data_IF_305228145711
#
_entry.id   IF_305228145711
#
_cell.length_a   1.000
_cell.length_b   1.000
_cell.length_c   1.000
_cell.angle_alpha   90.00
_cell.angle_beta   90.00
_cell.angle_gamma   90.00
#
_symmetry.space_group_name_H-M   'P 1'
#
loop_
_entity.id
_entity.type
_entity.pdbx_description
1 polymer ?
#
# COMPACT_ATOMS: atom_id res chain seq x y z
N UNK A 1 -17.91 28.10 16.20
CA UNK A 1 -18.52 27.15 17.20
C UNK A 1 -18.59 25.44 16.92
N UNK A 2 -18.38 24.63 16.95
CA UNK A 2 -18.73 22.89 16.77
C UNK A 2 -20.81 22.90 16.72
N UNK A 3 -20.40 22.23 15.66
CA UNK A 3 -22.41 21.85 15.69
C UNK A 3 -22.37 20.50 16.64
N UNK A 4 -24.10 20.56 16.45
CA UNK A 4 -24.42 19.78 17.42
C UNK A 4 -24.31 17.89 17.02
N UNK A 5 -24.05 17.92 15.90
CA UNK A 5 -23.90 16.53 15.76
C UNK A 5 -21.88 16.52 15.50
N UNK A 6 -21.19 17.07 15.17
CA UNK A 6 -19.98 17.39 15.26
C UNK A 6 -19.73 16.83 16.99
N UNK A 7 -19.95 17.61 18.12
CA UNK A 7 -19.87 17.18 19.35
C UNK A 7 -20.13 15.84 19.65
N UNK A 8 -21.08 15.25 19.53
CA UNK A 8 -21.79 14.11 19.95
C UNK A 8 -20.68 13.16 19.35
N UNK A 9 -19.71 13.06 18.07
CA UNK A 9 -19.29 12.38 16.98
C UNK A 9 -18.10 12.28 17.86
N UNK A 10 -17.55 13.64 17.90
CA UNK A 10 -16.33 13.79 18.88
C UNK A 10 -16.53 13.20 20.08
N UNK A 11 -16.95 13.07 20.79
CA UNK A 11 -17.36 12.68 22.13
C UNK A 11 -17.56 10.84 21.75
N UNK A 12 -17.92 10.34 20.96
CA UNK A 12 -18.21 8.76 20.50
C UNK A 12 -16.64 8.29 19.83
N UNK A 13 -15.74 9.55 19.33
CA UNK A 13 -14.83 9.19 18.76
C UNK A 13 -13.37 8.87 20.05
N UNK A 14 -13.54 9.79 21.36
CA UNK A 14 -12.92 9.81 22.46
C UNK A 14 -13.29 8.40 23.07
N UNK A 15 -14.91 8.08 22.98
CA UNK A 15 -15.25 7.06 24.18
C UNK A 15 -14.76 6.16 23.27
N UNK A 16 -14.68 5.90 22.26
CA UNK A 16 -13.67 4.55 21.52
C UNK A 16 -12.36 4.67 21.66
N UNK A 17 -11.25 5.58 21.95
CA UNK A 17 -10.12 5.91 21.89
C UNK A 17 -10.03 5.46 23.50
N UNK A 18 -10.50 5.94 24.71
CA UNK A 18 -10.68 5.52 25.61
C UNK A 18 -11.14 3.74 25.80
N UNK A 19 -12.08 3.18 25.06
CA UNK A 19 -12.09 1.49 25.46
C UNK A 19 -10.63 0.99 24.64
N UNK A 20 -10.05 1.73 23.17
CA UNK A 20 -9.21 1.26 22.65
C UNK A 20 -8.02 0.90 23.89
N UNK A 21 -7.52 1.85 24.81
CA UNK A 21 -6.66 1.84 26.08
C UNK A 21 -6.69 0.94 26.97
N UNK A 22 -7.97 0.12 26.99
CA UNK A 22 -8.05 -0.79 28.09
C UNK A 22 -8.01 -2.01 27.01
N UNK A 23 -8.01 -2.15 25.62
CA UNK A 23 -7.17 -2.62 24.58
C UNK A 23 -5.51 -3.10 24.93
N UNK A 24 -4.42 -1.80 25.08
CA UNK A 24 -3.16 -1.49 24.89
C UNK A 24 -3.13 -2.64 26.37
N UNK A 25 -4.01 -2.43 27.64
CA UNK A 25 -3.13 -2.91 28.88
C UNK A 25 -3.00 -4.73 28.77
N UNK A 26 -4.55 -5.15 28.01
CA UNK A 26 -4.57 -6.34 27.59
C UNK A 26 -3.90 -7.22 26.73
N UNK A 27 -3.08 -6.07 25.80
CA UNK A 27 -2.23 -6.54 24.85
C UNK A 27 -0.37 -6.94 25.31
N UNK A 28 -0.18 -5.87 26.63
CA UNK A 28 0.55 -5.63 27.49
C UNK A 28 0.82 -7.05 28.39
N UNK A 29 -0.48 -7.23 29.04
CA UNK A 29 -0.46 -8.48 29.65
C UNK A 29 0.11 -10.18 29.12
N UNK A 30 -1.05 -9.92 27.47
CA UNK A 30 -0.38 -10.91 26.77
C UNK A 30 0.89 -11.26 26.15
N UNK A 31 1.74 -9.82 25.73
CA UNK A 31 3.10 -10.13 25.02
C UNK A 31 4.12 -10.25 26.68
N UNK A 32 3.71 -10.26 27.54
CA UNK A 32 4.66 -10.16 28.74
C UNK A 32 4.57 -11.73 29.32
N UNK A 33 3.43 -12.19 28.90
CA UNK A 33 3.27 -13.67 29.40
C UNK A 33 3.68 -14.65 28.40
N UNK A 34 4.85 -14.16 27.33
CA UNK A 34 5.32 -14.65 26.57
C UNK A 34 4.92 -16.19 25.88
N UNK A 35 3.75 -16.57 26.14
CA UNK A 35 3.48 -17.68 25.60
C UNK A 35 2.12 -17.30 23.78
N UNK A 36 3.03 -18.56 23.50
CA UNK A 36 1.72 -19.02 21.76
C UNK A 36 0.56 -19.18 22.13
N UNK A 37 0.36 -19.84 23.20
CA UNK A 37 -0.77 -20.20 23.52
C UNK A 37 -1.87 -18.84 23.69
N UNK A 38 -1.51 -17.33 23.39
CA UNK A 38 -2.21 -16.21 23.51
C UNK A 38 -2.36 -15.64 22.30
N UNK A 39 -1.93 -16.25 21.00
CA UNK A 39 -2.06 -15.34 20.12
C UNK A 39 -3.52 -15.38 19.31
N UNK A 40 -4.44 -16.46 19.84
CA UNK A 40 -5.89 -15.99 19.52
C UNK A 40 -6.27 -14.82 20.08
N UNK A 41 -5.94 -14.89 21.66
CA UNK A 41 -6.49 -13.47 22.51
C UNK A 41 -5.92 -12.17 21.32
N UNK A 42 -5.22 -12.39 21.17
CA UNK A 42 -4.30 -11.23 21.10
C UNK A 42 -5.06 -10.87 19.28
N UNK A 43 -5.31 -11.97 18.61
CA UNK A 43 -6.10 -11.87 17.22
C UNK A 43 -7.32 -11.23 17.25
N UNK A 44 -8.08 -11.84 18.18
CA UNK A 44 -9.33 -11.32 19.09
C UNK A 44 -9.36 -9.96 19.19
N UNK A 45 -8.47 -9.25 19.96
CA UNK A 45 -8.16 -7.84 20.25
C UNK A 45 -7.61 -6.97 18.84
N UNK A 46 -7.35 -7.66 17.97
CA UNK A 46 -6.75 -6.79 16.73
C UNK A 46 -7.92 -7.02 15.80
N UNK A 47 -8.94 -7.57 16.09
CA UNK A 47 -9.96 -7.73 15.08
C UNK A 47 -10.95 -6.96 15.27
N UNK A 48 -11.37 -6.58 17.04
CA UNK A 48 -11.82 -5.37 17.77
C UNK A 48 -11.27 -3.98 17.61
N UNK A 49 -10.20 -3.89 17.72
CA UNK A 49 -9.78 -2.80 17.20
C UNK A 49 -9.54 -1.68 16.11
N UNK A 50 -9.06 -2.65 15.05
CA UNK A 50 -9.45 -2.67 13.63
C UNK A 50 -11.02 -2.24 12.97
N UNK A 51 -12.08 -3.06 13.88
CA UNK A 51 -13.35 -2.71 13.67
C UNK A 51 -13.76 -1.54 14.22
N UNK A 52 -13.29 -1.16 15.40
CA UNK A 52 -13.39 0.54 16.24
C UNK A 52 -13.22 2.04 15.42
N UNK A 53 -11.28 1.39 15.04
CA UNK A 53 -10.68 1.93 14.07
C UNK A 53 -11.71 2.14 12.90
N UNK A 54 -12.41 1.38 11.67
CA UNK A 54 -12.84 1.69 11.04
C UNK A 54 -14.32 2.37 11.04
N UNK A 55 -14.90 2.37 11.94
CA UNK A 55 -16.35 2.99 13.11
C UNK A 55 -15.60 4.10 12.39
N UNK A 56 -14.68 4.94 13.13
CA UNK A 56 -13.73 6.41 13.07
C UNK A 56 -13.98 6.73 12.02
N UNK A 57 -13.20 6.10 11.22
CA UNK A 57 -13.04 6.20 10.07
C UNK A 57 -13.91 6.49 8.94
N UNK A 58 -14.83 5.81 8.82
CA UNK A 58 -16.09 5.80 8.19
C UNK A 58 -17.28 6.69 8.36
N UNK A 59 -17.59 6.33 10.30
CA UNK A 59 -18.46 7.21 10.32
C UNK A 59 -18.42 8.92 11.39
N UNK A 60 -17.34 8.75 11.95
CA UNK A 60 -17.37 9.85 12.91
C UNK A 60 -16.42 10.90 12.24
N UNK A 61 -15.02 10.44 11.94
CA UNK A 61 -13.73 11.60 11.47
C UNK A 61 -14.14 12.57 10.69
N UNK A 62 -14.99 12.14 9.38
CA UNK A 62 -16.05 12.80 8.25
C UNK A 62 -16.47 14.05 8.68
N UNK A 63 -17.69 13.90 9.81
CA UNK A 63 -17.90 14.97 10.36
C UNK A 63 -17.17 15.71 11.50
N UNK A 64 -16.09 15.81 11.36
CA UNK A 64 -15.52 16.40 12.34
C UNK A 64 -14.85 17.96 11.10
N UNK A 65 -14.68 18.95 11.95
CA UNK A 65 -14.48 20.15 10.56
C UNK A 65 -13.58 21.06 11.60
N UNK A 66 -13.69 20.88 12.68
CA UNK A 66 -12.13 21.60 13.45
C UNK A 66 -11.10 20.76 13.00
N UNK A 67 -10.27 21.79 12.77
CA UNK A 67 -8.44 21.41 11.87
C UNK A 67 -7.71 20.49 13.22
N UNK A 68 -8.25 21.41 14.52
CA UNK A 68 -7.22 20.56 15.27
C UNK A 68 -7.45 19.34 15.96
N UNK A 69 -9.16 19.33 16.51
CA UNK A 69 -9.27 17.97 16.64
C UNK A 69 -9.66 17.01 15.67
N UNK A 70 -9.19 17.07 14.21
CA UNK A 70 -8.50 16.11 13.01
C UNK A 70 -7.95 15.64 13.34
N UNK A 71 -6.49 16.68 13.43
CA UNK A 71 -5.00 16.29 13.82
C UNK A 71 -4.74 15.58 14.55
N UNK A 72 -5.86 15.89 16.25
CA UNK A 72 -5.64 14.82 17.45
C UNK A 72 -6.51 13.44 16.99
N UNK A 73 -7.39 13.21 16.49
CA UNK A 73 -8.05 11.97 16.56
C UNK A 73 -6.73 11.28 15.37
N UNK A 74 -6.50 12.05 13.94
CA UNK A 74 -5.35 11.84 12.81
C UNK A 74 -4.31 10.98 13.78
N UNK A 75 -3.52 11.55 14.61
CA UNK A 75 -2.40 11.11 15.28
C UNK A 75 -2.74 9.75 16.20
N UNK A 76 -3.57 10.24 17.09
CA UNK A 76 -4.23 8.54 17.80
C UNK A 76 -4.05 7.50 16.78
N UNK A 77 -5.28 7.64 15.93
CA UNK A 77 -5.35 6.66 14.79
C UNK A 77 -4.18 6.66 13.80
N UNK A 78 -3.18 6.98 14.03
CA UNK A 78 -1.79 6.48 13.22
C UNK A 78 -1.17 5.18 14.09
N UNK A 79 -1.46 5.59 15.38
CA UNK A 79 -0.57 5.22 16.41
C UNK A 79 -1.05 3.76 16.63
N UNK A 80 -2.91 3.67 16.53
CA UNK A 80 -3.02 2.34 16.56
C UNK A 80 -3.10 1.67 15.13
N UNK A 81 -3.04 2.03 13.90
CA UNK A 81 -2.63 1.29 12.39
C UNK A 81 -1.49 1.12 12.59
N UNK A 82 -0.09 1.68 12.88
CA UNK A 82 0.88 0.94 13.34
C UNK A 82 1.33 -0.19 14.20
N UNK A 83 0.69 -0.19 15.34
CA UNK A 83 0.10 -1.17 16.59
C UNK A 83 -0.32 -2.19 15.77
N UNK A 84 -1.69 -1.85 15.29
CA UNK A 84 -2.26 -3.16 14.08
C UNK A 84 -0.95 -3.80 13.13
N UNK A 85 -0.01 -3.25 12.69
CA UNK A 85 0.93 -3.59 11.61
C UNK A 85 1.59 -4.97 12.81
N UNK A 86 1.89 -3.80 13.76
CA UNK A 86 3.08 -4.76 14.31
C UNK A 86 2.42 -6.04 15.39
N UNK A 87 1.27 -5.83 15.22
CA UNK A 87 0.77 -7.09 16.33
C UNK A 87 0.31 -8.55 14.99
N UNK A 88 -0.34 -7.79 14.22
CA UNK A 88 -0.53 -8.96 12.57
C UNK A 88 0.93 -9.61 12.41
N UNK A 89 2.21 -9.19 12.31
CA UNK A 89 3.62 -9.42 12.25
C UNK A 89 3.78 -10.10 13.65
N UNK A 90 3.46 -9.83 14.89
CA UNK A 90 4.02 -11.08 15.51
C UNK A 90 2.89 -12.21 15.69
N UNK A 91 1.59 -12.10 15.04
CA UNK A 91 0.80 -13.34 15.09
C UNK A 91 1.34 -13.92 13.83
N UNK A 92 1.95 -13.26 13.02
CA UNK A 92 2.37 -14.29 11.64
C UNK A 92 3.76 -15.13 12.23
N UNK A 93 4.36 -14.20 12.62
CA UNK A 93 5.62 -14.92 13.48
C UNK A 93 5.85 -16.29 14.59
N UNK A 94 4.50 -16.14 15.10
CA UNK A 94 3.81 -17.09 16.16
C UNK A 94 3.29 -17.79 15.05
N UNK A 95 2.55 -18.28 13.87
CA UNK A 95 1.91 -19.09 13.47
C UNK A 95 2.92 -19.48 11.76
N UNK A 96 3.81 -19.17 12.56
CA UNK A 96 5.28 -19.41 11.65
C UNK A 96 6.10 -20.76 12.41
N UNK A 97 6.12 -20.62 13.56
CA UNK A 97 7.24 -21.26 14.57
C UNK A 97 7.92 -20.64 14.44
N UNK A 98 8.37 -19.46 14.23
CA UNK A 98 9.69 -18.35 14.12
C UNK A 98 10.29 -18.59 15.64
N UNK A 99 11.46 -18.54 16.24
CA UNK A 99 11.99 -18.33 17.45
C UNK A 99 11.86 -16.72 17.36
N UNK A 100 11.06 -16.30 18.39
CA UNK A 100 10.62 -14.90 18.36
C UNK A 100 12.12 -14.60 19.82
N UNK A 101 12.50 -13.53 19.32
CA UNK A 101 13.78 -13.22 20.53
C UNK A 101 13.07 -12.29 21.47
N UNK A 102 13.30 -12.56 22.70
CA UNK A 102 12.95 -11.27 23.92
C UNK A 102 13.35 -9.88 23.12
N UNK A 103 13.93 -9.58 22.59
CA UNK A 103 14.49 -8.14 21.57
C UNK A 103 12.98 -7.43 21.34
N UNK A 104 12.66 -8.82 20.48
CA UNK A 104 10.97 -8.33 19.98
C UNK A 104 10.19 -8.38 20.94
N UNK A 105 9.44 -9.17 21.73
CA UNK A 105 8.68 -8.51 22.83
C UNK A 105 9.29 -7.61 23.29
N UNK A 106 10.36 -7.27 23.78
CA UNK A 106 10.54 -5.85 24.38
C UNK A 106 10.24 -4.74 23.55
N UNK A 107 10.64 -5.13 22.14
CA UNK A 107 10.15 -3.94 21.07
C UNK A 107 8.60 -3.50 20.73
N UNK A 108 8.16 -4.32 21.30
CA UNK A 108 6.58 -4.49 21.10
C UNK A 108 5.72 -3.73 22.36
N UNK A 109 6.24 -4.29 23.95
CA UNK A 109 5.92 -3.16 25.16
C UNK A 109 6.41 -2.40 25.36
N UNK A 110 7.70 -1.56 24.63
CA UNK A 110 8.13 -0.37 24.72
C UNK A 110 7.29 0.62 23.84
N UNK A 111 7.07 -0.06 22.77
CA UNK A 111 5.94 0.83 21.29
C UNK A 111 4.66 1.02 22.43
N UNK A 112 3.91 0.34 23.12
CA UNK A 112 2.82 0.36 23.53
C UNK A 112 2.86 1.12 24.48
N UNK A 113 4.16 1.00 25.77
CA UNK A 113 4.06 2.41 26.67
C UNK A 113 4.77 3.39 26.05
N UNK A 114 5.01 3.68 25.06
CA UNK A 114 5.48 4.82 24.72
C UNK A 114 4.64 5.71 23.68
N UNK A 115 3.24 4.97 23.92
CA UNK A 115 1.79 5.68 23.07
C UNK A 115 1.73 7.33 22.87
N UNK A 116 2.15 7.84 24.14
CA UNK A 116 1.68 9.18 24.50
C UNK A 116 2.59 10.19 23.91
N UNK A 117 4.18 9.83 23.89
CA UNK A 117 5.29 10.24 23.42
C UNK A 117 5.54 10.26 22.07
N UNK A 118 4.97 8.71 21.31
CA UNK A 118 4.50 8.43 19.64
C UNK A 118 3.85 9.91 19.31
N UNK A 119 2.51 9.75 19.81
CA UNK A 119 1.20 10.42 19.29
C UNK A 119 1.63 12.10 19.20
N UNK A 120 2.35 12.36 19.62
CA UNK A 120 2.59 13.84 20.64
C UNK A 120 3.37 14.42 19.50
N UNK A 121 4.56 13.30 19.17
CA UNK A 121 5.76 13.68 18.51
C UNK A 121 5.99 13.29 17.01
N UNK A 122 5.91 11.62 16.71
CA UNK A 122 6.19 11.07 15.14
C UNK A 122 4.55 11.59 14.86
N UNK A 123 3.54 10.98 15.45
CA UNK A 123 2.68 10.82 14.37
C UNK A 123 1.34 11.87 14.22
N UNK A 124 1.82 12.92 15.41
CA UNK A 124 1.47 14.52 14.97
C UNK A 124 2.03 15.43 13.95
N UNK A 125 3.22 15.19 14.07
CA UNK A 125 4.14 15.57 13.01
C UNK A 125 4.17 15.00 11.37
N UNK A 126 3.69 13.56 11.55
CA UNK A 126 3.06 13.15 9.98
C UNK A 126 1.82 13.70 9.95
N UNK A 127 0.53 13.68 10.71
CA UNK A 127 -0.70 14.06 10.72
C UNK A 127 -0.86 15.79 10.19
N UNK A 128 -0.14 16.24 10.43
CA UNK A 128 0.13 17.66 10.62
C UNK A 128 0.34 17.66 9.14
N UNK A 129 1.76 17.13 8.73
CA UNK A 129 2.48 17.11 6.99
C UNK A 129 1.39 16.74 6.04
N UNK A 130 0.26 15.84 6.71
CA UNK A 130 -0.73 15.17 5.93
C UNK A 130 -1.75 16.24 5.15
N UNK A 131 -2.28 16.52 6.79
CA UNK A 131 -3.23 17.49 6.13
C UNK A 131 -2.92 18.93 5.97
N UNK A 132 -1.81 19.33 5.86
CA UNK A 132 -1.01 20.49 5.39
C UNK A 132 -1.22 19.91 3.79
N UNK A 133 -0.63 18.76 3.28
CA UNK A 133 -0.54 18.38 2.05
C UNK A 133 -1.96 18.64 1.19
N UNK A 134 -2.75 18.10 2.23
CA UNK A 134 -4.07 18.25 1.72
C UNK A 134 -5.06 19.27 1.50
N UNK A 135 -5.02 19.94 2.20
CA UNK A 135 -5.29 21.75 2.50
C UNK A 135 -4.31 22.47 1.49
N UNK A 136 -3.32 22.40 0.86
CA UNK A 136 -2.50 23.07 -0.07
C UNK A 136 -2.97 22.84 -1.25
N UNK A 137 -3.27 23.98 -1.61
CA UNK A 137 -4.27 23.92 -2.89
C UNK A 137 -3.14 23.46 -4.33
N UNK A 138 -1.57 23.39 -4.46
CA UNK A 138 -1.06 22.83 -5.46
C UNK A 138 -1.05 20.87 -4.99
N UNK A 139 -0.84 20.75 -3.74
CA UNK A 139 -1.16 19.49 -3.46
C UNK A 139 -2.19 18.75 -4.28
N UNK A 140 -3.15 19.60 -3.64
CA UNK A 140 -4.12 19.05 -4.00
C UNK A 140 -4.77 19.01 -5.43
N UNK A 141 -4.56 20.11 -6.13
CA UNK A 141 -4.55 19.90 -8.06
C UNK A 141 -3.92 19.14 -8.28
N UNK A 142 -2.82 18.65 -7.69
CA UNK A 142 -1.87 17.62 -8.09
C UNK A 142 -2.25 16.18 -7.55
N UNK A 143 -2.85 15.76 -6.50
CA UNK A 143 -3.45 14.76 -6.36
C UNK A 143 -4.50 14.74 -7.18
N UNK A 144 -5.38 15.78 -7.70
CA UNK A 144 -6.60 15.60 -8.98
C UNK A 144 -6.49 14.83 -9.93
N UNK A 145 -5.19 15.86 -10.48
CA UNK A 145 -4.62 15.45 -11.60
C UNK A 145 -4.33 14.05 -11.64
N UNK A 146 -3.48 13.24 -10.67
CA UNK A 146 -2.95 11.97 -10.53
C UNK A 146 -4.65 11.18 -10.52
N UNK A 147 -5.62 11.52 -9.86
CA UNK A 147 -6.83 10.68 -9.89
C UNK A 147 -7.72 10.71 -10.77
N UNK A 148 -7.78 12.13 -11.87
CA UNK A 148 -8.23 11.90 -12.83
C UNK A 148 -7.55 11.23 -14.02
N UNK A 149 -6.02 11.63 -14.27
CA UNK A 149 -5.61 10.60 -15.21
C UNK A 149 -5.83 9.00 -14.53
N UNK A 150 -5.63 8.70 -13.05
CA UNK A 150 -6.19 7.04 -12.79
C UNK A 150 -7.65 6.87 -13.67
N UNK A 151 -8.71 7.96 -13.05
CA UNK A 151 -9.77 7.50 -13.64
C UNK A 151 -10.26 7.21 -15.28
N UNK A 152 -8.99 8.09 -15.98
CA UNK A 152 -9.58 8.19 -17.33
C UNK A 152 -9.04 6.77 -18.14
N UNK A 153 -8.01 6.20 -17.17
CA UNK A 153 -7.49 4.91 -17.26
C UNK A 153 -8.38 4.23 -17.13
N UNK A 154 -9.26 4.37 -16.32
CA UNK A 154 -10.19 3.33 -15.89
C UNK A 154 -10.69 2.67 -17.08
N UNK A 155 -11.51 2.99 -18.22
CA UNK A 155 -11.52 2.73 -19.31
C UNK A 155 -10.72 1.71 -20.37
N UNK A 156 -9.52 0.81 -19.30
CA UNK A 156 -8.83 0.27 -20.22
C UNK A 156 -8.12 -0.67 -18.99
N UNK A 157 -8.66 -2.10 -19.06
CA UNK A 157 -8.45 -2.98 -18.31
C UNK A 157 -6.99 -3.71 -17.48
N UNK A 158 -6.14 -2.59 -17.23
CA UNK A 158 -5.43 -2.69 -16.50
C UNK A 158 -4.86 -1.80 -14.84
N UNK A 159 -5.83 -3.03 -14.34
CA UNK A 159 -5.59 -2.41 -12.61
C UNK A 159 -4.15 -3.76 -11.94
N UNK A 160 -2.93 -2.71 -12.41
CA UNK A 160 -1.79 -3.86 -11.51
C UNK A 160 -1.49 -2.81 -10.62
N UNK A 161 -1.57 -3.32 -9.15
CA UNK A 161 -0.71 -2.09 -8.41
C UNK A 161 0.77 -2.92 -8.48
N UNK A 162 2.12 -2.53 -8.93
CA UNK A 162 3.48 -2.76 -8.40
C UNK A 162 4.62 -1.85 -9.15
N UNK A 163 5.77 -2.24 -9.59
CA UNK A 163 6.82 -1.21 -10.20
C UNK A 163 6.41 -1.39 -11.72
N UNK A 164 6.81 -0.71 -12.72
CA UNK A 164 6.39 -0.76 -14.45
C UNK A 164 6.94 -2.15 -14.75
N UNK A 165 7.67 -2.38 -14.22
CA UNK A 165 8.45 -3.91 -14.11
C UNK A 165 7.41 -5.22 -13.92
N UNK A 166 6.94 -4.72 -12.74
CA UNK A 166 5.97 -5.98 -12.31
C UNK A 166 4.51 -6.18 -12.66
N UNK A 167 4.67 -4.86 -13.20
CA UNK A 167 2.81 -4.39 -13.91
C UNK A 167 3.57 -5.22 -15.41
N UNK A 168 4.26 -4.84 -15.86
CA UNK A 168 4.99 -5.98 -17.46
C UNK A 168 4.70 -7.43 -16.78
N UNK A 169 5.12 -7.55 -15.53
CA UNK A 169 5.39 -9.67 -15.57
C UNK A 169 3.86 -9.86 -15.79
N UNK A 170 3.53 -9.19 -14.86
CA UNK A 170 2.02 -9.55 -14.36
C UNK A 170 1.13 -9.94 -15.47
N UNK A 171 0.86 -9.11 -16.61
CA UNK A 171 0.00 -9.15 -17.13
C UNK A 171 0.94 -10.01 -18.48
N UNK A 172 1.68 -10.42 -18.55
CA UNK A 172 2.38 -11.25 -19.27
C UNK A 172 2.04 -12.46 -18.77
N UNK A 173 2.01 -12.78 -17.66
CA UNK A 173 1.61 -14.03 -16.98
C UNK A 173 0.21 -14.42 -16.96
N UNK A 174 -0.35 -12.96 -16.90
CA UNK A 174 -2.28 -13.07 -16.95
C UNK A 174 -2.52 -13.87 -18.50
N UNK A 175 -1.53 -13.33 -19.33
CA UNK A 175 -1.67 -13.71 -21.00
C UNK A 175 -1.28 -14.72 -21.32
N UNK A 176 -0.04 -15.82 -20.03
CA UNK A 176 0.03 -17.16 -20.39
C UNK A 176 1.50 -17.01 -20.27
N UNK A 177 2.19 -16.19 -20.43
CA UNK A 177 3.51 -16.56 -20.38
C UNK A 177 4.39 -17.32 -19.07
N UNK A 178 5.16 -18.02 -19.44
CA UNK A 178 5.98 -19.01 -18.92
C UNK A 178 7.04 -18.49 -18.28
N UNK A 179 7.63 -17.46 -19.08
CA UNK A 179 8.63 -16.62 -18.33
C UNK A 179 8.96 -15.53 -18.97
N UNK A 180 9.17 -14.08 -18.49
CA UNK A 180 9.61 -12.78 -19.14
C UNK A 180 11.02 -12.62 -18.66
N UNK A 181 11.64 -11.62 -19.49
CA UNK A 181 13.22 -11.12 -19.14
C UNK A 181 12.71 -10.02 -19.74
N UNK A 182 13.71 -8.74 -18.93
CA UNK A 182 13.81 -7.42 -19.52
C UNK A 182 14.99 -7.26 -19.35
N UNK A 183 15.46 -6.43 -20.15
CA UNK A 183 17.05 -6.36 -20.84
C UNK A 183 16.93 -5.22 -21.52
N UNK A 184 18.46 -4.59 -21.27
CA UNK A 184 19.17 -3.81 -22.29
C UNK A 184 18.89 -3.93 -23.64
N UNK A 185 18.38 -3.61 -24.73
CA UNK A 185 18.04 -4.14 -26.36
C UNK A 185 19.86 -4.04 -26.89
N UNK A 186 19.49 -5.30 -27.28
CA UNK A 186 21.27 -5.72 -28.22
C UNK A 186 20.87 -4.76 -29.29
N UNK A 187 22.12 -4.44 -29.82
CA UNK A 187 22.19 -3.33 -30.35
C UNK A 187 21.92 -3.51 -32.04
N UNK A 188 20.75 -3.38 -32.57
CA UNK A 188 20.22 -3.69 -33.61
C UNK A 188 20.20 -2.47 -34.38
N UNK A 189 21.21 -2.04 -35.74
CA UNK A 189 21.43 -0.94 -36.21
C UNK A 189 20.57 -0.68 -37.35
N UNK A 190 19.05 -0.38 -36.81
CA UNK A 190 18.16 0.34 -37.82
C UNK A 190 18.06 1.63 -36.95
N UNK A 191 17.74 2.45 -37.92
CA UNK A 191 17.36 4.12 -37.78
C UNK A 191 15.72 4.38 -36.77
N UNK A 192 14.92 2.74 -37.00
CA UNK A 192 13.59 3.03 -36.32
C UNK A 192 13.94 2.30 -34.72
N UNK A 193 15.30 2.29 -34.29
CA UNK A 193 15.75 1.76 -33.18
C UNK A 193 16.53 2.40 -32.05
N UNK A 194 16.95 3.60 -32.83
CA UNK A 194 17.71 4.38 -31.71
C UNK A 194 17.42 5.23 -30.71
N UNK A 195 15.77 4.89 -29.87
CA UNK A 195 15.17 6.16 -28.81
C UNK A 195 14.84 4.33 -27.91
N UNK A 196 15.35 3.38 -28.06
CA UNK A 196 14.94 2.31 -27.39
C UNK A 196 15.58 1.85 -26.00
N UNK A 197 14.79 1.97 -25.33
CA UNK A 197 16.13 1.76 -23.80
C UNK A 197 15.73 0.13 -23.31
N UNK A 198 14.64 -0.61 -23.67
CA UNK A 198 14.61 -1.96 -22.93
C UNK A 198 13.61 -2.66 -24.20
N UNK A 199 14.69 -3.94 -23.97
CA UNK A 199 13.96 -4.79 -24.49
C UNK A 199 12.93 -6.41 -23.75
N UNK A 200 11.96 -6.46 -23.72
CA UNK A 200 11.11 -6.93 -22.88
C UNK A 200 10.52 -8.85 -24.04
N UNK A 201 11.69 -9.69 -23.50
CA UNK A 201 11.80 -11.06 -24.09
C UNK A 201 10.31 -11.93 -23.43
N UNK A 202 9.30 -12.95 -23.93
CA UNK A 202 8.25 -13.09 -23.33
C UNK A 202 8.28 -14.62 -23.64
N UNK A 203 8.22 -15.84 -23.04
CA UNK A 203 8.57 -16.95 -23.63
C UNK A 203 7.15 -18.12 -23.01
N UNK A 204 7.09 -19.07 -23.80
CA UNK A 204 5.65 -19.80 -23.44
C UNK A 204 6.20 -21.62 -23.49
N UNK A 205 5.88 -22.72 -22.58
CA UNK A 205 6.64 -23.96 -22.83
C UNK A 205 6.02 -24.58 -23.98
N UNK A 206 4.95 -24.25 -24.03
CA UNK A 206 4.73 -25.00 -25.97
C UNK A 206 4.51 -25.03 -26.82
N UNK A 207 4.92 -23.30 -27.13
CA UNK A 207 5.64 -22.60 -27.60
C UNK A 207 4.12 -22.20 -29.04
N UNK A 208 2.90 -22.07 -28.45
CA UNK A 208 1.72 -22.06 -29.15
C UNK A 208 1.80 -20.52 -29.40
N UNK A 209 1.90 -20.34 -31.21
CA UNK A 209 2.05 -18.90 -31.76
C UNK A 209 0.95 -18.60 -31.56
N UNK A 210 0.06 -18.84 -31.52
CA UNK A 210 -1.45 -17.42 -31.30
C UNK A 210 -1.59 -16.77 -29.94
N UNK A 211 -0.86 -17.74 -28.68
CA UNK A 211 -1.00 -17.35 -27.64
C UNK A 211 0.26 -16.11 -27.30
N UNK A 212 1.37 -16.46 -27.89
CA UNK A 212 2.49 -15.87 -27.77
C UNK A 212 2.23 -14.63 -28.69
N UNK A 213 1.18 -14.44 -29.77
CA UNK A 213 0.90 -13.00 -30.37
C UNK A 213 0.16 -12.49 -29.33
N UNK A 214 -0.96 -13.35 -28.58
CA UNK A 214 -1.83 -12.28 -27.57
C UNK A 214 -1.09 -11.76 -26.24
N UNK A 215 -0.27 -12.55 -26.00
CA UNK A 215 0.75 -11.49 -24.83
C UNK A 215 1.32 -10.61 -25.61
N UNK A 216 2.02 -10.35 -26.59
CA UNK A 216 2.65 -9.23 -27.11
C UNK A 216 1.53 -8.32 -27.74
N UNK A 217 0.74 -8.20 -28.03
CA UNK A 217 -0.86 -7.31 -28.49
C UNK A 217 -0.54 -6.61 -26.93
N UNK A 218 -1.45 -7.58 -25.93
CA UNK A 218 -1.65 -6.94 -24.47
C UNK A 218 -0.22 -6.25 -23.57
N UNK A 219 0.53 -6.87 -24.19
CA UNK A 219 1.88 -5.40 -23.81
C UNK A 219 2.08 -4.13 -24.62
N UNK A 220 1.53 -4.74 -25.86
CA UNK A 220 1.98 -3.27 -26.57
C UNK A 220 0.78 -2.59 -26.27
N UNK A 221 -0.33 -2.56 -26.08
CA UNK A 221 -1.40 -2.45 -25.81
C UNK A 221 -0.91 -1.47 -24.43
N UNK A 222 -0.79 -2.47 -23.11
CA UNK A 222 -0.45 -1.28 -21.98
C UNK A 222 0.74 -0.37 -22.07
N UNK A 223 1.59 -0.67 -22.54
CA UNK A 223 3.03 -0.05 -22.74
C UNK A 223 2.39 1.44 -23.73
N UNK A 224 1.69 1.21 -24.58
CA UNK A 224 0.95 2.39 -25.64
C UNK A 224 0.17 3.35 -24.65
N UNK A 225 -0.70 2.26 -23.96
CA UNK A 225 -1.38 2.99 -23.51
C UNK A 225 -1.38 4.19 -22.16
N UNK A 226 0.55 3.88 -21.23
CA UNK A 226 1.27 4.33 -20.65
C UNK A 226 1.87 5.36 -21.30
N UNK A 227 1.86 5.86 -22.82
CA UNK A 227 2.29 6.75 -23.49
C UNK A 227 4.18 6.60 -23.93
N UNK A 228 4.17 5.18 -23.64
CA UNK A 228 6.05 4.75 -24.52
C UNK A 228 5.23 4.20 -25.40
N UNK A 229 6.55 4.66 -26.65
CA UNK A 229 6.85 3.76 -27.44
C UNK A 229 7.35 2.62 -27.89
N UNK A 230 6.13 1.54 -28.54
CA UNK A 230 7.08 -0.01 -28.37
C UNK A 230 6.87 -0.34 -30.40
N UNK A 231 7.97 -1.28 -30.53
CA UNK A 231 8.07 -1.71 -31.36
C UNK A 231 8.02 -3.31 -31.23
N UNK A 232 7.28 -4.34 -31.40
CA UNK A 232 7.63 -5.97 -31.80
C UNK A 232 8.45 -6.12 -33.39
N UNK A 233 9.70 -6.57 -32.55
CA UNK A 233 10.36 -7.24 -33.34
C UNK A 233 10.17 -8.70 -33.87
N UNK A 234 10.39 -9.26 -33.15
CA UNK A 234 9.93 -10.75 -32.83
C UNK A 234 8.52 -11.35 -32.41
N UNK A 235 8.34 -12.08 -32.86
CA UNK A 235 7.00 -12.68 -32.12
C UNK A 235 6.99 -12.87 -30.60
N UNK A 236 7.99 -12.89 -29.84
CA UNK A 236 8.47 -12.99 -28.18
C UNK A 236 9.40 -11.86 -27.89
N UNK A 237 9.31 -10.64 -29.01
CA UNK A 237 10.17 -9.71 -28.47
C UNK A 237 9.73 -8.29 -28.73
N UNK A 238 9.43 -7.51 -27.71
CA UNK A 238 9.11 -6.19 -28.03
C UNK A 238 10.71 -5.26 -27.24
N UNK A 239 10.50 -4.35 -27.99
CA UNK A 239 11.19 -3.14 -28.18
C UNK A 239 10.46 -1.98 -27.18
N UNK A 240 10.82 -1.00 -26.22
CA UNK A 240 10.54 0.14 -25.57
C UNK A 240 11.05 1.08 -25.40
N UNK A 241 10.95 2.55 -25.47
CA UNK A 241 11.64 3.70 -24.45
C UNK A 241 11.31 3.80 -23.20
N UNK A 242 10.28 2.70 -22.25
CA UNK A 242 10.00 2.49 -21.07
C UNK A 242 11.63 2.48 -20.13
N UNK A 243 11.94 3.42 -19.46
CA UNK A 243 13.05 3.41 -18.44
C UNK A 243 12.60 2.37 -17.38
N UNK A 244 12.74 0.97 -17.54
CA UNK A 244 12.31 0.55 -17.16
C UNK A 244 14.46 -0.45 -16.62
N UNK A 245 14.79 0.11 -16.76
CA UNK A 245 16.31 -0.45 -16.13
C UNK A 245 16.83 0.84 -15.63
N UNK A 246 17.15 0.97 -14.48
CA UNK A 246 17.87 2.11 -13.69
C UNK A 246 19.48 1.67 -13.97
N UNK A 247 19.93 2.63 -14.28
CA UNK A 247 21.66 3.09 -14.55
C UNK A 247 22.71 2.48 -13.50
#
# INVERSE_FOLDING_TARGET
>A
MMSYIEKKYLKKIYDTFEDLSGIDKKLLELIEYRSFNKADEIAKSLANLNKKMNLILKQYYPEIKEIDEKLKIKSIMKFYYDLLDKLTDFIRNVETFQNIDDKYYQSLIDFIHEKEDLIDTKYKGIATRELTSFYDKKSRENLEKILESKLKLRDREFFTFGSLEEEIKKIAKLNGADSISINKPEIYASEKLKNMNTAIRFERNDRNRQKIEQIGKALNIYLQAKGYRVVLIEKNLLLTNAPLLQD
#
